data_IF_991303428219
#
_entry.id   IF_991303428219
#
_cell.length_a   1.000
_cell.length_b   1.000
_cell.length_c   1.000
_cell.angle_alpha   90.00
_cell.angle_beta   90.00
_cell.angle_gamma   90.00
#
_symmetry.space_group_name_H-M   'P 1'
#
loop_
_entity.id
_entity.type
_entity.pdbx_description
1 polymer ?
#
# COMPACT_ATOMS: atom_id res chain seq x y z
N UNK A 1 12.51 8.37 0.34
CA UNK A 1 11.12 8.04 -0.26
C UNK A 1 9.80 8.55 0.37
N UNK A 2 9.29 9.15 1.67
CA UNK A 2 8.40 9.53 2.15
C UNK A 2 8.58 11.06 1.56
N UNK A 3 9.53 11.43 2.09
CA UNK A 3 9.45 12.87 1.28
C UNK A 3 8.99 13.36 0.39
N UNK A 4 9.42 12.97 -0.84
CA UNK A 4 8.85 13.19 -2.05
C UNK A 4 7.42 12.39 -2.81
N UNK A 5 6.90 11.16 -1.71
CA UNK A 5 5.38 10.74 -1.96
C UNK A 5 4.86 11.70 -1.03
N UNK A 6 5.01 12.41 -0.26
CA UNK A 6 4.33 13.48 0.68
C UNK A 6 4.13 14.76 -0.16
N UNK A 7 4.65 15.12 -1.47
CA UNK A 7 4.59 16.05 -1.81
C UNK A 7 3.65 15.86 -2.86
N UNK A 8 2.63 14.67 -3.22
CA UNK A 8 1.22 14.23 -3.24
C UNK A 8 0.20 13.96 -2.60
N UNK A 9 0.47 14.36 -1.50
CA UNK A 9 -0.75 15.19 -0.72
C UNK A 9 -0.71 16.41 -0.23
N UNK A 10 -2.19 17.00 -0.67
CA UNK A 10 -2.71 18.20 -0.81
C UNK A 10 -2.25 18.86 0.02
N UNK A 11 -2.28 18.70 1.79
CA UNK A 11 -2.41 19.59 2.68
C UNK A 11 -0.45 19.95 2.78
N UNK A 12 0.03 19.61 2.02
CA UNK A 12 1.78 19.30 2.34
C UNK A 12 2.25 20.36 0.81
N UNK A 13 1.48 20.91 -0.17
CA UNK A 13 2.52 21.83 -1.26
C UNK A 13 2.48 23.27 -1.21
N UNK A 14 3.30 23.94 -0.96
CA UNK A 14 3.46 24.94 -1.36
C UNK A 14 3.52 25.53 -2.64
N UNK A 15 2.48 26.02 -3.37
CA UNK A 15 2.62 26.20 -4.62
C UNK A 15 3.47 27.47 -5.19
N UNK A 16 3.93 28.15 -4.26
CA UNK A 16 5.18 29.10 -4.68
C UNK A 16 6.12 29.06 -5.04
N UNK A 17 6.74 27.47 -4.59
CA UNK A 17 7.80 27.28 -5.31
C UNK A 17 8.22 27.42 -7.05
N UNK A 18 8.08 28.38 -7.87
CA UNK A 18 8.80 28.51 -8.93
C UNK A 18 9.85 30.07 -8.45
N UNK A 19 11.38 29.50 -8.13
CA UNK A 19 12.22 30.01 -7.58
C UNK A 19 13.10 31.01 -8.85
N UNK A 20 12.76 32.21 -9.22
CA UNK A 20 13.25 32.86 -10.46
C UNK A 20 14.87 33.15 -10.60
N UNK A 21 15.05 32.79 -9.17
CA UNK A 21 16.84 32.95 -8.83
C UNK A 21 17.65 31.80 -9.10
N UNK A 22 17.97 31.20 -9.98
CA UNK A 22 19.05 30.54 -10.35
C UNK A 22 19.02 29.06 -10.12
N UNK A 23 18.45 28.65 -8.59
CA UNK A 23 19.13 27.97 -7.97
C UNK A 23 18.35 26.67 -8.99
N UNK A 24 19.06 25.53 -8.85
CA UNK A 24 19.06 23.66 -8.84
C UNK A 24 17.34 23.70 -8.89
N UNK A 25 16.85 23.25 -9.45
CA UNK A 25 15.40 22.65 -9.81
C UNK A 25 15.33 22.03 -9.06
N UNK A 26 14.01 22.60 -7.94
CA UNK A 26 13.67 21.39 -6.68
C UNK A 26 12.46 20.89 -7.08
N UNK A 27 12.57 19.54 -7.23
CA UNK A 27 11.79 18.29 -7.53
C UNK A 27 10.14 18.85 -7.21
N UNK A 28 8.90 19.03 -8.26
CA UNK A 28 7.45 19.55 -7.53
C UNK A 28 6.64 18.44 -7.58
N UNK A 29 5.95 18.85 -6.83
CA UNK A 29 4.54 17.72 -7.49
C UNK A 29 4.75 16.80 -8.70
N UNK A 30 4.15 18.01 -9.37
CA UNK A 30 4.09 17.93 -10.97
C UNK A 30 4.88 16.95 -11.08
N UNK A 31 6.42 17.44 -11.29
CA UNK A 31 7.50 15.93 -11.78
C UNK A 31 7.44 14.75 -11.02
N UNK A 32 6.67 14.80 -9.90
CA UNK A 32 6.19 13.49 -9.39
C UNK A 32 5.43 12.78 -10.15
N UNK A 33 4.00 13.69 -10.35
CA UNK A 33 2.74 13.30 -11.76
C UNK A 33 3.17 12.70 -12.82
N UNK A 34 3.92 13.52 -13.13
CA UNK A 34 4.24 13.34 -14.88
C UNK A 34 5.16 11.95 -14.92
N UNK A 35 6.41 11.81 -13.81
CA UNK A 35 6.98 10.52 -13.43
C UNK A 35 6.19 9.37 -13.12
N UNK A 36 5.28 9.39 -12.48
CA UNK A 36 4.15 8.31 -12.13
C UNK A 36 3.88 7.68 -13.78
N UNK A 37 2.93 8.91 -14.55
CA UNK A 37 2.65 8.37 -16.06
C UNK A 37 3.41 7.75 -16.60
N UNK A 38 4.88 7.96 -16.90
CA UNK A 38 5.89 7.28 -17.57
C UNK A 38 6.34 6.19 -16.40
N UNK A 39 5.99 5.79 -15.60
CA UNK A 39 6.74 5.07 -14.61
C UNK A 39 6.43 3.11 -15.02
N UNK A 40 4.84 3.32 -16.35
CA UNK A 40 4.56 1.89 -16.08
C UNK A 40 4.07 1.17 -15.23
N UNK A 41 3.52 1.61 -13.82
CA UNK A 41 2.74 0.59 -13.11
C UNK A 41 2.02 -0.48 -13.02
N UNK A 42 2.13 -1.43 -12.86
CA UNK A 42 0.97 -2.62 -12.96
C UNK A 42 0.18 -2.62 -12.11
N UNK A 43 -1.48 -2.59 -12.15
CA UNK A 43 -2.76 -2.27 -11.51
C UNK A 43 -2.91 -2.79 -10.06
N UNK A 44 -1.84 -3.37 -9.55
CA UNK A 44 -1.53 -3.35 -8.47
C UNK A 44 -1.08 -2.28 -7.52
N UNK A 45 0.61 -2.46 -8.42
CA UNK A 45 1.38 -0.53 -7.53
C UNK A 45 0.43 -0.27 -8.01
N UNK A 46 -0.40 0.54 -8.59
CA UNK A 46 -1.30 2.22 -8.92
C UNK A 46 -2.07 2.27 -7.94
N UNK A 47 -3.34 0.83 -7.57
CA UNK A 47 -3.90 0.85 -6.43
C UNK A 47 -3.16 0.73 -5.19
N UNK A 48 -1.64 0.18 -4.95
CA UNK A 48 -1.52 0.04 -3.92
C UNK A 48 -0.80 1.93 -2.97
N UNK A 49 0.02 2.47 -4.61
CA UNK A 49 0.25 3.63 -4.33
C UNK A 49 -0.90 4.85 -4.28
N UNK A 50 -2.08 4.59 -4.45
CA UNK A 50 -3.27 5.40 -4.59
C UNK A 50 -3.66 4.86 -2.65
N UNK A 51 -4.00 4.05 -2.63
CA UNK A 51 -4.14 3.37 -0.96
C UNK A 51 -3.38 4.35 -0.08
N UNK A 52 -2.13 4.33 -0.01
CA UNK A 52 -0.70 4.37 0.59
C UNK A 52 -0.99 6.27 1.11
N UNK A 53 -0.57 6.83 -0.32
CA UNK A 53 -0.40 8.23 -0.30
C UNK A 53 -1.40 8.97 -0.95
N UNK A 54 -2.30 8.68 -1.63
CA UNK A 54 -3.70 9.31 -1.97
C UNK A 54 -4.44 9.46 -1.08
N UNK A 55 -4.80 8.87 0.27
CA UNK A 55 -6.08 8.80 0.54
C UNK A 55 -6.89 8.37 0.39
N UNK A 56 -6.97 7.40 -0.66
CA UNK A 56 -7.79 6.63 -1.32
C UNK A 56 -8.19 5.86 0.04
N UNK A 57 -7.37 5.04 1.13
CA UNK A 57 -7.66 3.99 2.11
C UNK A 57 -8.45 4.43 3.13
N UNK A 58 -10.26 5.07 2.12
CA UNK A 58 -10.80 4.51 3.10
C UNK A 58 -11.51 3.20 3.26
N UNK A 59 -12.45 2.59 4.66
CA UNK A 59 -12.71 1.95 4.99
C UNK A 59 -13.16 0.59 3.62
N UNK A 60 -14.11 1.59 2.81
CA UNK A 60 -15.10 0.73 1.88
C UNK A 60 -13.58 0.45 0.93
N UNK A 61 -13.03 0.96 0.83
CA UNK A 61 -12.01 1.42 -0.88
C UNK A 61 -11.13 -0.11 -0.25
N UNK A 62 -10.40 -0.07 1.16
CA UNK A 62 -10.02 -1.53 1.90
C UNK A 62 -10.53 -2.75 1.71
N UNK A 63 -11.72 -2.86 2.41
CA UNK A 63 -12.79 -3.76 1.88
C UNK A 63 -12.86 -4.54 0.71
N UNK A 64 -13.31 -3.24 -0.51
CA UNK A 64 -13.59 -3.70 -1.22
C UNK A 64 -12.07 -4.42 -2.08
N UNK A 65 -10.85 -3.74 -2.35
CA UNK A 65 -10.17 -4.12 -2.62
C UNK A 65 -9.19 -5.44 -1.93
N UNK A 66 -9.52 -5.96 -0.50
CA UNK A 66 -9.13 -6.95 -0.02
C UNK A 66 -10.02 -8.13 -0.56
N UNK A 67 -11.55 -7.86 -1.17
CA UNK A 67 -11.98 -9.02 -2.03
C UNK A 67 -12.02 -8.97 -3.07
N UNK A 68 -10.73 -8.18 -4.11
CA UNK A 68 -10.20 -8.17 -5.22
C UNK A 68 -9.42 -9.52 -4.77
N UNK A 69 -8.21 -8.87 -4.17
CA UNK A 69 -7.09 -9.52 -3.98
C UNK A 69 -7.21 -11.30 -3.76
N UNK A 70 -8.81 -11.54 -3.11
CA UNK A 70 -8.96 -12.79 -2.88
C UNK A 70 -8.22 -13.39 -4.23
N UNK A 71 -8.74 -12.87 -5.23
CA UNK A 71 -8.26 -13.94 -6.50
C UNK A 71 -7.01 -13.86 -6.93
N UNK A 72 -6.01 -12.94 -6.63
CA UNK A 72 -4.15 -13.16 -6.30
C UNK A 72 -4.00 -13.95 -5.54
N UNK A 73 -4.60 -14.55 -4.71
CA UNK A 73 -3.96 -14.62 -3.34
C UNK A 73 -4.43 -16.51 -3.56
N UNK A 74 -5.64 -16.70 -4.41
CA UNK A 74 -6.07 -17.92 -4.24
C UNK A 74 -5.47 -19.24 -4.53
N UNK A 75 -4.66 -19.25 -5.33
CA UNK A 75 -3.49 -20.60 -5.41
C UNK A 75 -2.77 -20.90 -4.49
N UNK A 76 -1.93 -19.69 -3.72
CA UNK A 76 -1.00 -19.47 -3.12
C UNK A 76 -1.53 -19.89 -1.96
N UNK A 77 -2.62 -19.58 -1.37
CA UNK A 77 -3.68 -20.39 0.11
C UNK A 77 -4.38 -21.81 -0.18
N UNK A 78 -5.07 -22.08 -1.38
CA UNK A 78 -5.06 -23.23 -1.52
C UNK A 78 -3.58 -24.07 -1.85
N UNK A 79 -2.53 -24.11 -2.54
CA UNK A 79 -1.55 -24.42 -2.62
C UNK A 79 -0.58 -24.62 -0.96
N UNK A 80 -1.04 -23.92 0.21
CA UNK A 80 -0.58 -24.21 1.32
C UNK A 80 -1.43 -24.74 2.30
N UNK A 81 -2.57 -24.88 1.46
CA UNK A 81 -3.69 -26.05 2.89
C UNK A 81 -4.38 -24.60 3.87
N UNK A 82 -4.62 -23.57 3.39
CA UNK A 82 -5.04 -22.53 3.76
C UNK A 82 -6.98 -22.97 3.70
N UNK A 83 -7.68 -22.41 4.96
CA UNK A 83 -9.36 -22.90 4.51
C UNK A 83 -9.51 -21.94 3.81
N UNK A 84 -10.76 -22.22 2.91
CA UNK A 84 -11.41 -21.18 2.18
C UNK A 84 -12.23 -19.95 2.95
N UNK A 85 -12.58 -20.35 3.98
CA UNK A 85 -13.14 -19.60 5.05
C UNK A 85 -12.64 -18.27 5.16
N UNK A 86 -10.69 -18.65 5.26
CA UNK A 86 -9.72 -17.33 6.12
C UNK A 86 -9.26 -16.40 4.63
N UNK A 87 -9.35 -16.54 3.86
CA UNK A 87 -9.24 -16.38 2.68
C UNK A 87 -9.34 -14.38 3.00
N UNK A 88 -10.27 -14.47 2.89
CA UNK A 88 -11.21 -13.20 2.67
C UNK A 88 -10.64 -11.86 4.04
N UNK A 89 -10.67 -12.97 5.09
CA UNK A 89 -10.26 -12.45 6.15
C UNK A 89 -8.93 -11.86 6.25
N UNK A 90 -8.02 -12.59 6.03
CA UNK A 90 -6.37 -12.58 5.86
C UNK A 90 -6.41 -11.49 5.03
N UNK A 91 -6.82 -11.60 4.01
CA UNK A 91 -6.08 -10.15 3.09
C UNK A 91 -7.08 -8.76 3.96
N UNK A 92 -8.07 -8.95 4.28
CA UNK A 92 -8.83 -7.41 4.89
C UNK A 92 -8.23 -7.52 6.39
N UNK A 93 -7.06 -7.91 6.85
CA UNK A 93 -6.14 -7.54 7.93
C UNK A 93 -5.31 -6.96 7.17
N UNK A 94 -4.84 -7.64 6.60
CA UNK A 94 -3.57 -7.36 5.75
C UNK A 94 -3.45 -6.27 4.87
N UNK A 95 -4.78 -5.65 4.78
CA UNK A 95 -5.01 -4.51 3.73
C UNK A 95 -4.97 -3.21 4.77
N UNK A 96 -5.56 -3.57 6.15
CA UNK A 96 -5.94 -3.15 7.12
C UNK A 96 -4.93 -2.51 7.34
N UNK A 97 -3.90 -3.17 7.72
CA UNK A 97 -2.60 -3.30 8.29
C UNK A 97 -1.69 -2.43 7.90
N UNK A 98 -1.70 -2.69 6.37
CA UNK A 98 -1.10 -2.05 5.38
C UNK A 98 -1.08 -0.72 4.99
N UNK A 99 -2.32 -0.34 5.06
CA UNK A 99 -3.23 1.07 4.73
C UNK A 99 -3.33 1.74 5.77
N UNK A 100 -3.72 1.52 6.96
CA UNK A 100 -4.69 2.44 8.46
C UNK A 100 -3.86 2.14 9.25
N UNK A 101 -2.58 1.27 9.55
CA UNK A 101 -1.91 1.42 10.94
C UNK A 101 -0.71 1.97 10.53
N UNK A 102 -0.30 3.24 11.93
CA UNK A 102 0.73 4.12 11.60
C UNK A 102 2.19 2.51 11.65
N UNK A 103 3.09 3.18 11.28
CA UNK A 103 4.51 2.26 11.28
C UNK A 103 5.13 1.73 12.66
N UNK A 104 4.58 2.88 13.76
CA UNK A 104 4.75 2.23 14.92
C UNK A 104 4.22 1.38 15.94
N UNK A 105 2.95 1.21 15.42
CA UNK A 105 2.23 0.47 15.63
C UNK A 105 1.68 -1.21 15.38
N UNK A 106 1.73 -2.00 16.43
CA UNK A 106 2.13 -3.64 15.95
C UNK A 106 0.93 -4.22 16.63
N UNK A 107 0.03 -4.45 15.45
CA UNK A 107 -1.67 -5.02 15.62
C UNK A 107 -1.11 -6.46 16.49
N UNK A 108 -2.26 -6.45 17.59
CA UNK A 108 -1.70 -7.62 18.51
C UNK A 108 -3.16 -8.49 17.67
N UNK A 109 -3.31 -9.94 17.82
CA UNK A 109 -3.93 -10.78 17.47
C UNK A 109 -5.76 -10.77 18.03
N UNK A 110 -5.49 -9.99 18.93
CA UNK A 110 -7.44 -9.26 19.64
C UNK A 110 -8.18 -7.95 18.77
N UNK A 111 -6.39 -7.12 18.64
CA UNK A 111 -7.13 -6.59 17.29
C UNK A 111 -7.28 -6.84 15.76
N UNK A 112 -6.94 -8.02 15.65
CA UNK A 112 -7.07 -8.52 14.21
C UNK A 112 -8.53 -9.22 14.15
N UNK A 113 -8.80 -10.60 15.21
CA UNK A 113 -9.70 -10.76 15.32
C UNK A 113 -11.16 -9.58 15.70
N UNK A 114 -10.90 -8.50 15.89
CA UNK A 114 -12.15 -7.56 15.80
C UNK A 114 -12.41 -6.87 14.35
N UNK A 115 -11.31 -6.85 13.79
CA UNK A 115 -11.18 -6.93 11.88
C UNK A 115 -12.26 -7.71 11.20
N UNK A 116 -12.25 -9.14 11.77
CA UNK A 116 -12.90 -10.12 10.66
C UNK A 116 -13.81 -10.94 11.47
N UNK A 117 -14.40 -10.92 12.94
CA UNK A 117 -15.12 -11.33 13.59
C UNK A 117 -14.91 -12.80 13.92
N UNK A 118 -13.55 -13.45 13.64
CA UNK A 118 -12.87 -14.47 14.35
C UNK A 118 -12.64 -14.69 15.45
N UNK A 119 -12.54 -15.64 16.19
CA UNK A 119 -11.38 -15.69 17.56
C UNK A 119 -10.11 -15.38 17.53
N UNK A 120 -9.70 -14.33 18.65
CA UNK A 120 -8.05 -14.22 18.55
C UNK A 120 -7.22 -15.09 18.42
N UNK A 121 -7.57 -16.82 18.68
CA UNK A 121 -6.89 -17.48 18.86
C UNK A 121 -6.90 -18.69 17.64
N UNK A 122 -8.24 -18.24 16.77
CA UNK A 122 -8.60 -18.46 15.01
C UNK A 122 -7.22 -17.38 14.25
N UNK A 123 -6.74 -16.60 14.81
CA UNK A 123 -6.25 -15.67 13.73
C UNK A 123 -4.85 -16.06 14.05
N UNK A 124 -4.54 -16.42 15.36
CA UNK A 124 -3.10 -16.80 15.71
C UNK A 124 -2.81 -18.07 15.24
N UNK A 125 -3.82 -19.56 15.42
CA UNK A 125 -3.57 -20.13 14.50
C UNK A 125 -3.22 -20.49 13.09
N UNK A 126 -4.03 -19.80 12.63
CA UNK A 126 -4.89 -20.21 11.19
C UNK A 126 -4.67 -19.02 9.87
N UNK A 127 -4.28 -17.77 10.47
CA UNK A 127 -4.69 -16.67 9.20
C UNK A 127 -2.74 -15.58 10.01
N UNK A 128 -2.57 -15.72 10.83
CA UNK A 128 -1.53 -14.62 11.51
C UNK A 128 0.03 -14.78 10.22
N UNK A 129 0.63 -16.24 10.04
CA UNK A 129 1.40 -16.37 9.01
C UNK A 129 0.80 -15.97 7.41
N UNK A 130 -0.15 -15.83 7.17
CA UNK A 130 -0.18 -15.32 5.81
C UNK A 130 -0.84 -13.92 6.03
N UNK A 131 -1.29 -13.57 6.92
CA UNK A 131 -1.21 -11.97 7.19
C UNK A 131 -0.37 -11.66 7.10
N UNK A 132 1.05 -12.05 7.93
CA UNK A 132 2.05 -11.27 7.45
C UNK A 132 3.09 -11.49 6.81
N UNK A 133 2.85 -12.68 5.77
CA UNK A 133 3.25 -12.96 4.35
C UNK A 133 2.67 -11.81 3.07
N UNK A 134 1.48 -11.47 3.67
CA UNK A 134 0.74 -11.01 2.62
C UNK A 134 0.74 -9.27 2.56
N UNK A 135 1.20 -8.95 3.84
CA UNK A 135 1.87 -7.93 4.04
C UNK A 135 3.20 -7.83 3.32
N UNK A 136 4.15 -8.41 3.81
CA UNK A 136 5.71 -8.38 3.01
C UNK A 136 5.68 -8.33 1.47
N UNK A 137 4.33 -9.38 0.90
CA UNK A 137 4.38 -9.20 -0.62
C UNK A 137 3.89 -7.63 -1.51
N UNK A 138 2.55 -7.23 -0.55
CA UNK A 138 2.30 -5.68 -0.97
C UNK A 138 3.54 -4.56 -0.48
N UNK A 139 4.44 -4.77 0.77
CA UNK A 139 5.30 -3.58 0.86
C UNK A 139 6.46 -3.70 -0.71
N UNK A 140 6.52 -4.96 -0.64
CA UNK A 140 7.87 -5.36 -1.98
C UNK A 140 7.27 -4.86 -3.59
N UNK A 141 5.61 -5.12 -3.44
CA UNK A 141 4.80 -4.53 -4.53
C UNK A 141 5.02 -2.72 -4.22
N UNK A 142 4.60 -2.10 -3.39
CA UNK A 142 4.80 -1.03 -3.02
C UNK A 142 6.49 -0.51 -3.39
N UNK A 143 7.49 -1.18 -3.36
CA UNK A 143 8.57 -0.79 -3.44
C UNK A 143 9.17 -0.92 -4.81
N UNK A 144 8.22 -2.05 -5.16
CA UNK A 144 9.18 -2.03 -6.91
C UNK A 144 8.08 -0.71 -7.58
N UNK A 145 7.04 -0.60 -7.38
CA UNK A 145 6.49 0.35 -7.61
C UNK A 145 6.92 2.23 -7.45
N UNK A 146 7.59 2.82 -5.95
CA UNK A 146 8.50 3.31 -5.89
C UNK A 146 9.67 3.67 -6.84
N UNK A 147 10.26 2.37 -6.67
CA UNK A 147 11.57 2.69 -7.58
C UNK A 147 11.19 2.65 -8.84
N UNK A 148 10.29 2.59 -9.64
CA UNK A 148 10.11 2.51 -11.32
C UNK A 148 9.62 4.01 -11.20
N UNK A 149 9.00 4.42 -10.35
CA UNK A 149 8.78 6.28 -10.37
C UNK A 149 9.91 6.98 -10.43
N UNK A 150 10.69 6.28 -9.35
CA UNK A 150 12.38 7.31 -8.81
C UNK A 150 12.92 7.35 -10.22
N UNK A 151 13.34 5.85 -10.87
CA UNK A 151 13.73 5.85 -11.96
C UNK A 151 13.26 6.88 -13.25
N UNK A 152 11.95 7.12 -12.98
CA UNK A 152 11.44 8.14 -14.04
C UNK A 152 12.11 10.01 -13.71
N UNK A 153 11.75 10.29 -12.63
CA UNK A 153 12.06 11.00 -11.90
C UNK A 153 13.70 11.32 -11.97
N UNK A 154 14.75 10.22 -11.86
CA UNK A 154 15.84 10.44 -12.21
C UNK A 154 16.42 10.57 -13.39
N UNK A 155 15.95 10.08 -14.61
CA UNK A 155 15.87 10.61 -15.74
C UNK A 155 15.78 12.06 -16.19
N UNK A 156 14.55 12.59 -15.45
CA UNK A 156 14.38 14.28 -15.75
C UNK A 156 14.93 15.43 -14.93
N UNK A 157 16.34 14.42 -14.30
CA UNK A 157 17.43 15.66 -14.17
C UNK A 157 18.44 15.30 -15.26
#
# INVERSE_FOLDING_TARGET
MEKFLRLLNPKSIDYGAERIDGGSPSLTAQDVVLAMSYAKLTQLEDNLLRLKYFGANTKSNVKIFSEILVGKYESKFTESGVSHEYHQSILLIAVTEFCLVPASYKPTERARAALCGWSDTTVRKHMKIWVDRVIQDLNLELSNGEDKIFTQVSKTK
#
